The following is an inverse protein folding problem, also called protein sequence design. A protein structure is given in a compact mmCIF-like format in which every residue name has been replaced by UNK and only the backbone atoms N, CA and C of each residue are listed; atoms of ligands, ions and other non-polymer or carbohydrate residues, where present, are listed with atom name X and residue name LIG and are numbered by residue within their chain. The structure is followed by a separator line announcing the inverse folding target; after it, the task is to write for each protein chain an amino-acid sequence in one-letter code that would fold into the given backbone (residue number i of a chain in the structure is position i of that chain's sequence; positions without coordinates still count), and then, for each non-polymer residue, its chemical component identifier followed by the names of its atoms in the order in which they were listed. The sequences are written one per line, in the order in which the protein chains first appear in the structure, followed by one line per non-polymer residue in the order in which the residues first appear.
data_IF_076771450480
#
_entry.id   IF_076771450480
#
_cell.length_a   1.000
_cell.length_b   1.000
_cell.length_c   1.000
_cell.angle_alpha   90.00
_cell.angle_beta   90.00
_cell.angle_gamma   90.00
#
_symmetry.space_group_name_H-M   'P 1'
#
loop_
_entity.id
_entity.type
_entity.pdbx_description
1 polymer ?
#
# COMPACT_ATOMS: atom_id res chain seq x y z
N UNK A 1 29.54 -0.47 20.97
CA UNK A 1 28.26 -0.29 19.87
C UNK A 1 28.47 -0.55 18.95
N UNK A 2 27.25 -1.60 18.62
CA UNK A 2 27.65 -1.91 17.04
C UNK A 2 26.20 -1.15 16.57
N UNK A 3 26.97 -0.92 14.82
CA UNK A 3 26.60 -0.51 13.90
C UNK A 3 25.35 -1.44 13.24
N UNK A 4 24.47 -1.02 13.07
CA UNK A 4 22.70 -1.60 12.50
C UNK A 4 23.19 -1.76 11.06
N UNK A 5 23.95 -2.70 10.44
CA UNK A 5 24.27 -2.33 9.13
C UNK A 5 22.53 -3.23 8.57
N UNK A 6 21.91 -2.20 8.00
CA UNK A 6 20.95 -3.23 7.41
C UNK A 6 20.70 -3.37 5.81
N UNK A 7 21.47 -5.07 6.19
CA UNK A 7 21.08 -6.25 5.09
C UNK A 7 19.99 -6.04 4.37
N UNK A 8 19.49 -4.90 4.08
CA UNK A 8 18.16 -5.08 2.81
C UNK A 8 18.60 -4.56 1.77
N UNK A 9 18.86 -5.51 0.25
CA UNK A 9 19.65 -5.72 -0.53
C UNK A 9 18.50 -4.43 -1.42
N UNK A 10 19.18 -3.26 -1.78
CA UNK A 10 18.35 -2.28 -2.34
C UNK A 10 17.78 -2.68 -4.03
N UNK A 11 16.66 -2.70 -4.06
CA UNK A 11 16.05 -3.39 -5.65
C UNK A 11 16.73 -3.03 -6.41
N UNK A 12 17.24 -4.26 -7.12
CA UNK A 12 17.93 -4.46 -8.18
C UNK A 12 17.88 -3.41 -9.22
N UNK A 13 18.75 -2.45 -9.64
CA UNK A 13 19.06 -1.12 -10.16
C UNK A 13 18.29 -1.53 -11.59
N UNK A 14 16.81 -1.46 -11.08
CA UNK A 14 16.17 -0.95 -12.83
C UNK A 14 16.66 -0.29 -13.61
N UNK A 15 17.45 -0.38 -14.61
CA UNK A 15 18.43 0.64 -15.34
C UNK A 15 17.71 1.97 -15.77
N UNK A 16 18.56 3.21 -15.85
CA UNK A 16 17.76 4.36 -16.20
C UNK A 16 17.19 4.04 -17.13
N UNK A 17 15.86 4.55 -17.06
CA UNK A 17 14.76 4.42 -18.13
C UNK A 17 15.25 5.36 -19.73
N UNK A 18 15.56 4.68 -20.68
CA UNK A 18 16.17 4.63 -22.14
C UNK A 18 15.07 5.74 -22.84
N UNK A 19 14.38 5.99 -22.43
CA UNK A 19 13.96 7.39 -22.56
C UNK A 19 12.63 8.28 -21.47
N UNK A 20 12.87 9.77 -21.51
CA UNK A 20 11.48 9.67 -20.57
C UNK A 20 12.56 10.87 -19.52
N UNK A 21 12.22 11.49 -18.34
CA UNK A 21 12.53 12.39 -17.53
C UNK A 21 13.12 11.55 -16.33
N UNK A 22 14.57 11.89 -16.59
CA UNK A 22 15.16 11.03 -15.17
C UNK A 22 14.84 12.35 -14.05
N UNK A 23 14.62 12.04 -12.95
CA UNK A 23 14.23 12.40 -11.93
C UNK A 23 15.58 12.45 -10.74
N UNK A 24 16.30 14.02 -10.89
CA UNK A 24 17.49 13.96 -10.13
C UNK A 24 16.63 14.55 -8.31
N UNK A 25 16.29 13.68 -7.69
CA UNK A 25 15.25 14.05 -6.78
C UNK A 25 16.38 14.56 -5.46
N UNK A 26 16.23 15.94 -5.17
CA UNK A 26 16.90 16.50 -3.70
C UNK A 26 15.59 16.55 -2.82
N UNK A 27 15.61 16.03 -1.57
CA UNK A 27 15.30 16.42 -0.55
C UNK A 27 14.96 17.99 -0.10
N UNK A 28 13.46 18.02 -0.35
CA UNK A 28 12.74 19.66 -0.04
C UNK A 28 12.59 19.43 1.75
N UNK A 29 12.45 20.35 2.53
CA UNK A 29 12.45 20.05 4.00
C UNK A 29 11.08 21.29 4.93
N UNK A 30 11.35 22.31 3.77
CA UNK A 30 10.85 23.66 3.56
C UNK A 30 10.14 23.81 2.42
N UNK A 31 8.87 25.04 2.52
CA UNK A 31 8.27 25.61 1.39
C UNK A 31 7.80 24.81 0.06
N UNK A 32 7.25 23.88 0.59
CA UNK A 32 6.63 22.73 -0.86
C UNK A 32 5.22 22.32 -0.04
N UNK A 33 4.73 22.91 -1.32
CA UNK A 33 3.24 22.34 -1.70
C UNK A 33 3.38 20.86 -1.78
N UNK A 34 2.18 19.55 -1.25
CA UNK A 34 1.94 18.37 -1.53
C UNK A 34 0.81 18.22 -1.93
N UNK A 35 0.55 17.98 -3.39
CA UNK A 35 -0.87 18.03 -4.20
C UNK A 35 -0.78 16.25 -4.96
N UNK A 36 -1.75 16.06 -5.09
CA UNK A 36 -2.49 14.65 -5.75
C UNK A 36 -1.60 14.55 -7.26
N UNK A 37 -1.21 13.04 -7.79
CA UNK A 37 -0.47 12.95 -8.88
C UNK A 37 -1.76 13.38 -10.10
N UNK A 38 -3.60 12.55 -9.07
CA UNK A 38 -4.71 13.24 -10.34
C UNK A 38 -5.07 14.42 -10.32
N UNK A 39 -4.42 15.41 -9.45
CA UNK A 39 -4.65 16.48 -10.06
C UNK A 39 -2.96 17.14 -11.23
N UNK A 40 -1.68 16.90 -10.69
CA UNK A 40 -0.98 16.62 -11.67
C UNK A 40 -0.71 15.87 -12.71
N UNK A 41 -1.07 15.20 -13.16
CA UNK A 41 -1.45 14.28 -14.46
C UNK A 41 -2.83 14.06 -14.88
N UNK A 42 -3.84 15.53 -14.31
CA UNK A 42 -5.07 15.81 -15.01
C UNK A 42 -4.73 15.84 -16.71
N UNK A 43 -6.20 15.37 -17.09
CA UNK A 43 -5.66 15.86 -19.11
C UNK A 43 -6.48 17.04 -18.84
N UNK A 44 -5.94 17.94 -19.49
CA UNK A 44 -6.77 19.37 -19.90
C UNK A 44 -5.78 20.28 -20.16
N UNK A 45 -6.44 21.23 -19.46
CA UNK A 45 -5.14 22.50 -19.49
C UNK A 45 -4.47 22.42 -18.79
N UNK A 46 -2.93 22.87 -18.94
CA UNK A 46 -1.96 23.33 -18.20
C UNK A 46 -2.04 24.65 -17.38
N UNK A 47 -2.89 25.06 -17.79
CA UNK A 47 -3.02 26.75 -16.92
C UNK A 47 -4.24 26.12 -16.00
N UNK A 48 -4.94 25.06 -15.83
CA UNK A 48 -5.56 24.48 -14.63
C UNK A 48 -4.61 24.13 -13.68
N UNK A 49 -3.51 23.45 -14.07
CA UNK A 49 -2.65 22.76 -13.20
C UNK A 49 -1.99 23.80 -12.14
N UNK A 50 -1.13 24.23 -13.20
CA UNK A 50 -0.70 25.59 -12.71
C UNK A 50 -1.27 26.41 -11.60
N UNK A 51 -2.69 27.48 -12.38
CA UNK A 51 -3.57 27.74 -11.38
C UNK A 51 -3.69 27.26 -9.59
N UNK A 52 -3.88 25.27 -9.42
CA UNK A 52 -4.38 24.65 -8.67
C UNK A 52 -2.84 24.70 -7.96
N UNK A 53 -1.53 24.24 -8.58
CA UNK A 53 -0.55 24.70 -7.44
C UNK A 53 -0.09 25.72 -7.29
N UNK A 54 -0.75 27.16 -7.83
CA UNK A 54 -0.35 28.20 -7.22
C UNK A 54 -1.36 28.65 -5.96
N UNK A 55 -2.55 27.68 -6.32
CA UNK A 55 -3.27 28.01 -5.14
C UNK A 55 -3.45 27.29 -3.48
N UNK A 56 -2.82 26.40 -4.21
CA UNK A 56 -2.01 25.04 -3.34
C UNK A 56 -0.97 26.13 -2.28
N UNK A 57 -0.61 26.86 -3.17
CA UNK A 57 1.04 27.50 -2.14
C UNK A 57 0.82 28.55 -1.03
N UNK A 58 -0.58 29.29 -1.73
CA UNK A 58 -0.83 30.28 -0.94
C UNK A 58 -1.21 30.54 0.63
N UNK A 59 -1.04 31.20 1.27
CA UNK A 59 -1.57 31.27 2.69
C UNK A 59 -3.05 31.71 3.09
N UNK A 60 -3.68 30.86 4.03
CA UNK A 60 -5.28 30.53 4.47
C UNK A 60 -5.57 32.28 4.12
N UNK A 61 -6.28 32.63 3.11
CA UNK A 61 -7.26 33.94 3.39
C UNK A 61 -6.98 34.83 2.04
N UNK A 62 -5.91 34.18 1.15
CA UNK A 62 -5.78 34.55 0.26
C UNK A 62 -6.71 35.12 -1.23
N UNK A 63 -6.48 36.18 -1.72
CA UNK A 63 -7.78 36.52 -2.68
C UNK A 63 -7.35 35.68 -3.70
N UNK A 64 -8.40 34.78 -4.25
CA UNK A 64 -8.32 33.45 -5.56
C UNK A 64 -9.27 34.27 -6.47
N UNK A 65 -9.36 35.28 -6.72
CA UNK A 65 -10.25 36.11 -7.68
C UNK A 65 -9.89 35.97 -9.02
N UNK A 66 -10.59 36.11 -10.07
CA UNK A 66 -9.53 35.87 -11.09
C UNK A 66 -9.19 36.95 -11.79
N UNK A 67 -9.51 38.63 -11.11
CA UNK A 67 -8.36 39.32 -11.22
C UNK A 67 -7.02 39.33 -10.55
N UNK A 68 -7.17 39.18 -9.26
CA UNK A 68 -5.98 38.50 -8.28
C UNK A 68 -5.10 37.58 -9.17
N UNK A 69 -5.81 36.85 -9.59
CA UNK A 69 -4.88 35.59 -10.27
C UNK A 69 -4.26 35.67 -12.07
N UNK A 70 -5.28 37.10 -12.42
CA UNK A 70 -4.46 37.57 -14.03
C UNK A 70 -3.52 38.93 -13.52
N UNK A 71 -3.10 39.12 -12.54
CA UNK A 71 -1.91 40.02 -11.77
C UNK A 71 -1.06 39.33 -11.59
N UNK A 72 -1.29 37.68 -10.74
CA UNK A 72 -0.07 36.82 -11.05
C UNK A 72 0.51 36.16 -12.29
N UNK A 73 -0.40 35.73 -13.30
CA UNK A 73 0.08 34.19 -14.20
C UNK A 73 0.15 35.97 -15.52
N UNK A 74 0.95 35.57 -16.33
CA UNK A 74 0.54 35.94 -17.93
C UNK A 74 -0.59 35.44 -18.60
N UNK A 75 -1.17 34.86 -18.09
CA UNK A 75 -2.77 34.06 -19.00
C UNK A 75 -3.78 34.93 -18.46
N UNK A 76 -4.41 35.13 -19.94
CA UNK A 76 -5.36 35.88 -19.87
C UNK A 76 -6.72 35.88 -19.06
N UNK A 77 -7.62 36.41 -18.93
CA UNK A 77 -9.07 36.31 -17.84
C UNK A 77 -10.11 35.33 -18.33
N UNK A 78 -9.92 35.23 -19.51
CA UNK A 78 -10.43 33.75 -20.48
C UNK A 78 -10.11 32.82 -19.61
N UNK A 79 -8.71 32.49 -19.92
CA UNK A 79 -8.43 31.38 -19.55
C UNK A 79 -8.37 30.72 -18.20
N UNK A 80 -8.44 31.68 -16.99
CA UNK A 80 -7.74 31.79 -15.69
C UNK A 80 -9.82 31.64 -15.10
N UNK A 81 -10.92 32.00 -16.02
CA UNK A 81 -11.97 31.79 -15.78
C UNK A 81 -12.19 30.26 -15.63
N UNK A 82 -11.58 29.77 -17.31
CA UNK A 82 -12.08 28.75 -17.38
C UNK A 82 -11.15 27.77 -16.35
N UNK A 83 -9.95 28.07 -16.19
CA UNK A 83 -9.56 26.88 -15.29
C UNK A 83 -9.78 26.80 -13.94
N UNK A 84 -10.67 27.93 -13.42
CA UNK A 84 -11.44 27.69 -12.12
C UNK A 84 -12.84 27.02 -12.12
N UNK A 85 -13.03 27.44 -13.39
CA UNK A 85 -14.44 26.25 -13.82
C UNK A 85 -14.17 24.95 -13.76
N UNK A 86 -13.02 24.03 -14.63
CA UNK A 86 -12.59 23.17 -14.82
C UNK A 86 -12.02 22.70 -13.25
N UNK A 87 -11.69 23.40 -12.51
CA UNK A 87 -11.33 23.20 -11.28
C UNK A 87 -12.41 22.72 -10.05
N UNK A 88 -13.48 23.56 -10.47
CA UNK A 88 -14.85 23.31 -9.63
C UNK A 88 -15.21 22.16 -10.38
N UNK A 89 -15.59 22.10 -11.25
CA UNK A 89 -16.14 20.67 -12.18
C UNK A 89 -15.36 19.35 -11.54
N UNK A 90 -14.22 19.43 -11.16
CA UNK A 90 -13.27 18.38 -10.91
C UNK A 90 -13.41 18.03 -9.32
N UNK A 91 -14.37 18.98 -8.70
CA UNK A 91 -14.39 18.79 -6.90
C UNK A 91 -13.10 19.40 -6.13
N UNK A 92 -11.83 20.36 -7.16
CA UNK A 92 -10.87 20.77 -6.54
C UNK A 92 -11.16 22.18 -5.52
N UNK A 93 -12.27 22.64 -6.18
CA UNK A 93 -12.51 23.85 -6.00
C UNK A 93 -13.95 23.80 -5.44
N UNK A 94 -14.41 25.10 -4.71
CA UNK A 94 -16.18 25.04 -3.81
C UNK A 94 -15.92 26.43 -3.40
N UNK A 95 -16.58 27.56 -4.20
CA UNK A 95 -17.10 28.60 -3.53
C UNK A 95 -18.83 28.29 -2.72
N UNK A 96 -18.15 28.65 -1.53
CA UNK A 96 -19.54 28.38 -0.47
C UNK A 96 -19.80 29.73 0.01
N UNK A 97 -20.57 30.25 0.07
CA UNK A 97 -21.31 31.67 0.73
C UNK A 97 -21.78 30.82 2.32
N UNK A 98 -20.80 31.36 2.83
CA UNK A 98 -21.19 31.28 4.77
C UNK A 98 -21.10 32.54 4.95
N UNK A 99 -22.34 32.08 6.01
CA UNK A 99 -23.09 33.85 6.81
C UNK A 99 -21.71 33.50 8.28
N UNK A 100 -21.17 34.65 8.27
CA UNK A 100 -20.08 34.99 9.56
C UNK A 100 -20.90 34.94 10.63
N UNK A 101 -20.50 34.08 11.68
CA UNK A 101 -21.32 34.58 13.24
C UNK A 101 -21.39 36.70 13.16
N UNK A 102 -21.04 37.41 12.77
CA UNK A 102 -21.26 38.48 12.85
C UNK A 102 -22.71 38.78 11.79
N UNK A 103 -23.33 37.73 10.96
CA UNK A 103 -24.72 38.31 10.28
C UNK A 103 -23.95 38.12 8.46
N UNK A 104 -22.97 38.70 8.21
CA UNK A 104 -22.05 39.03 7.26
C UNK A 104 -22.23 37.86 6.20
N UNK A 105 -22.69 37.75 5.12
CA UNK A 105 -22.53 36.58 4.06
C UNK A 105 -21.78 36.98 3.03
N UNK A 106 -20.45 35.86 3.46
CA UNK A 106 -19.07 36.10 2.95
C UNK A 106 -18.89 34.64 1.78
N UNK A 107 -18.13 35.45 0.33
CA UNK A 107 -18.15 33.81 -0.50
C UNK A 107 -16.61 33.77 0.16
N UNK A 108 -16.37 32.47 0.23
CA UNK A 108 -15.41 31.74 0.86
C UNK A 108 -14.96 30.39 -0.24
N UNK A 109 -13.60 30.47 -0.59
CA UNK A 109 -13.00 29.44 -1.64
C UNK A 109 -12.56 28.51 -1.25
N UNK A 110 -12.88 27.17 -1.20
CA UNK A 110 -12.30 26.18 -0.30
C UNK A 110 -11.77 25.43 -1.62
N UNK A 111 -10.75 25.45 -1.40
CA UNK A 111 -9.17 24.18 -2.26
C UNK A 111 -9.07 23.35 -1.61
N UNK A 112 -9.71 22.03 -1.97
CA UNK A 112 -9.10 20.72 -1.79
C UNK A 112 -8.45 20.03 -2.67
N UNK A 113 -7.04 19.32 -1.51
CA UNK A 113 -5.86 18.64 -2.17
C UNK A 113 -6.35 17.25 -3.01
N UNK A 114 -7.69 16.45 -2.46
CA UNK A 114 -8.31 15.28 -2.85
C UNK A 114 -9.47 15.77 -2.84
N UNK A 115 -10.06 15.42 -4.74
CA UNK A 115 -11.37 16.07 -5.10
C UNK A 115 -12.85 15.49 -4.08
N UNK A 116 -12.99 16.56 -3.24
CA UNK A 116 -14.57 15.88 -2.62
C UNK A 116 -15.66 15.85 -3.29
N UNK A 117 -15.15 14.32 -3.53
CA UNK A 117 -16.64 12.99 -4.30
C UNK A 117 -16.42 11.74 -4.60
N UNK A 118 -15.40 11.42 -3.30
CA UNK A 118 -14.92 9.81 -3.77
C UNK A 118 -15.14 9.00 -2.01
N UNK A 119 -15.03 9.60 -0.93
CA UNK A 119 -15.44 9.15 0.48
C UNK A 119 -16.03 9.64 1.01
N UNK A 120 -17.02 10.44 1.30
CA UNK A 120 -17.96 11.25 1.66
C UNK A 120 -19.00 11.65 1.98
N UNK A 121 -19.52 10.62 1.52
CA UNK A 121 -21.44 10.79 1.76
C UNK A 121 -21.68 11.41 3.47
N UNK A 122 -21.32 12.18 3.83
CA UNK A 122 -22.01 12.78 5.36
C UNK A 122 -21.18 14.23 5.54
N UNK A 123 -22.39 15.26 5.00
CA UNK A 123 -23.15 16.14 5.21
C UNK A 123 -24.18 16.45 5.37
N UNK A 124 -25.29 16.77 6.32
CA UNK A 124 -26.63 17.43 6.54
C UNK A 124 -26.59 18.23 5.60
N UNK A 125 -27.47 17.90 4.08
CA UNK A 125 -28.01 18.93 3.32
C UNK A 125 -29.40 19.28 4.27
N UNK A 126 -29.06 21.01 4.40
CA UNK A 126 -30.36 21.52 4.82
C UNK A 126 -31.67 21.28 4.30
N UNK A 127 -32.65 20.43 4.26
CA UNK A 127 -33.95 20.79 3.81
C UNK A 127 -34.40 21.77 3.60
N UNK A 128 -34.56 22.67 2.35
CA UNK A 128 -35.44 24.15 2.32
C UNK A 128 -36.75 22.89 2.29
N UNK A 129 -37.79 23.77 3.08
CA UNK A 129 -38.82 23.37 2.92
C UNK A 129 -39.72 24.44 2.10
N UNK A 130 -40.58 23.97 1.50
CA UNK A 130 -41.34 24.60 0.27
C UNK A 130 -42.69 23.96 0.49
N UNK A 131 -43.99 24.34 1.26
CA UNK A 131 -45.08 23.60 1.18
C UNK A 131 -46.00 23.43 0.14
N UNK A 132 -46.73 22.59 -0.30
CA UNK A 132 -47.91 22.50 -1.57
C UNK A 132 -48.35 21.11 -1.22
N UNK A 133 -49.72 21.05 -1.34
CA UNK A 133 -50.39 19.78 -1.14
C UNK A 133 -50.82 18.42 -1.84
N UNK A 134 -51.10 17.43 -1.17
CA UNK A 134 -51.53 15.90 -0.84
C UNK A 134 -52.46 15.89 -2.79
N UNK A 135 -51.71 14.84 -3.46
CA UNK A 135 -52.67 13.72 -4.11
C UNK A 135 -52.00 12.57 -4.24
N UNK A 136 -52.77 11.69 -4.23
CA UNK A 136 -51.89 10.08 -3.88
C UNK A 136 -51.79 9.60 -5.37
N UNK A 137 -50.32 9.55 -5.64
CA UNK A 137 -50.02 8.76 -6.91
C UNK A 137 -49.08 7.32 -6.51
N UNK A 138 -49.18 6.14 -6.67
CA UNK A 138 -49.01 5.18 -6.58
C UNK A 138 -47.74 4.78 -7.65
N UNK A 139 -46.61 4.20 -7.41
CA UNK A 139 -45.42 4.26 -8.05
C UNK A 139 -44.62 3.50 -6.82
N UNK A 140 -44.55 2.07 -7.28
CA UNK A 140 -43.67 1.19 -7.26
C UNK A 140 -42.35 1.32 -7.09
N UNK A 141 -41.71 1.40 -5.64
CA UNK A 141 -40.57 1.57 -5.17
C UNK A 141 -39.55 0.50 -5.70
N UNK A 142 -38.64 0.36 -6.47
CA UNK A 142 -37.52 -0.64 -6.53
C UNK A 142 -37.00 -0.47 -5.39
N UNK A 143 -37.08 -1.88 -4.97
CA UNK A 143 -36.79 -2.33 -3.82
C UNK A 143 -34.91 -2.39 -3.45
N UNK A 144 -33.95 -1.29 -2.76
CA UNK A 144 -32.29 -1.17 -3.05
C UNK A 144 -32.01 -2.98 -2.74
N UNK A 145 -31.56 -3.01 -3.66
CA UNK A 145 -30.52 -4.27 -3.15
C UNK A 145 -29.83 -4.60 -2.52
N UNK A 146 -29.85 -5.34 -1.61
CA UNK A 146 -29.52 -5.81 -0.28
C UNK A 146 -28.05 -5.79 -0.14
N UNK A 147 -27.28 -4.35 0.13
CA UNK A 147 -26.01 -4.46 0.31
C UNK A 147 -25.52 -5.76 1.56
N UNK A 148 -24.03 -6.30 1.34
CA UNK A 148 -24.15 -7.77 1.73
C UNK A 148 -23.73 -7.27 3.54
N UNK A 149 -24.61 -8.29 4.20
CA UNK A 149 -23.97 -8.13 5.16
C UNK A 149 -22.79 -7.94 6.11
N UNK A 150 -22.96 -6.27 6.63
CA UNK A 150 -21.58 -5.63 7.72
C UNK A 150 -21.12 -6.79 8.44
N UNK A 151 -20.21 -7.38 8.66
CA UNK A 151 -19.90 -8.58 9.33
C UNK A 151 -20.07 -7.92 10.72
N UNK A 152 -21.44 -8.88 11.43
CA UNK A 152 -21.03 -8.66 12.90
C UNK A 152 -20.34 -8.99 13.48
N UNK A 153 -19.92 -8.05 14.83
CA UNK A 153 -18.92 -9.00 15.86
C UNK A 153 -19.53 -10.40 16.53
N UNK A 154 -20.63 -10.64 16.11
CA UNK A 154 -21.20 -11.91 16.89
C UNK A 154 -20.71 -13.34 15.88
N UNK A 155 -20.86 -12.85 14.65
CA UNK A 155 -19.62 -14.28 13.57
C UNK A 155 -18.78 -14.08 13.55
N UNK A 156 -17.49 -13.35 14.49
CA UNK A 156 -16.24 -13.21 14.57
C UNK A 156 -15.62 -14.42 15.43
N UNK A 157 -14.53 -14.56 14.84
CA UNK A 157 -13.84 -15.70 15.69
C UNK A 157 -13.74 -15.01 17.56
N UNK A 158 -14.15 -15.55 18.40
CA UNK A 158 -14.27 -14.79 19.55
C UNK A 158 -12.26 -15.04 20.23
N UNK A 159 -11.52 -15.53 19.51
CA UNK A 159 -10.19 -15.39 20.14
C UNK A 159 -9.50 -14.41 19.77
N UNK A 160 -10.11 -14.29 18.38
CA UNK A 160 -9.83 -13.09 17.83
C UNK A 160 -9.88 -11.87 17.71
N UNK A 161 -11.35 -11.75 18.79
CA UNK A 161 -12.17 -10.50 18.97
C UNK A 161 -11.21 -9.67 20.72
N UNK A 162 -10.52 -10.98 21.40
CA UNK A 162 -10.03 -11.03 22.50
C UNK A 162 -8.43 -10.38 22.54
N UNK A 163 -8.19 -10.94 21.56
CA UNK A 163 -6.57 -10.42 21.09
C UNK A 163 -6.68 -8.60 20.23
N UNK A 164 -7.77 -8.46 19.67
CA UNK A 164 -7.87 -7.08 18.99
C UNK A 164 -8.17 -6.40 20.17
N UNK A 165 -9.54 -6.65 21.41
CA UNK A 165 -9.52 -5.95 22.47
C UNK A 165 -8.59 -5.68 23.46
N UNK A 166 -7.43 -7.02 23.27
CA UNK A 166 -6.28 -6.43 24.61
C UNK A 166 -5.38 -5.71 23.66
N UNK A 167 -5.34 -4.86 22.60
CA UNK A 167 -4.33 -3.91 22.05
C UNK A 167 -4.28 -2.41 22.80
N UNK A 168 -5.61 -2.85 23.27
CA UNK A 168 -5.89 -1.30 23.65
C UNK A 168 -4.64 -1.05 25.37
N UNK A 169 -5.13 -2.44 25.74
CA UNK A 169 -3.99 -2.38 27.36
C UNK A 169 -3.29 -2.10 26.81
N UNK A 170 -1.84 -2.56 25.98
CA UNK A 170 -0.70 -2.40 25.79
C UNK A 170 -0.30 -1.00 25.22
N UNK A 171 -1.12 -0.40 23.95
CA UNK A 171 -1.28 1.24 24.21
C UNK A 171 -2.64 1.92 23.59
N UNK A 172 -2.81 2.65 24.40
CA UNK A 172 -4.35 2.85 24.77
C UNK A 172 -4.54 3.87 23.81
N UNK A 173 -4.00 4.27 22.42
CA UNK A 173 -3.81 4.52 21.28
C UNK A 173 -4.83 4.10 20.70
N UNK A 174 -4.91 2.78 20.64
CA UNK A 174 -5.28 1.79 19.48
C UNK A 174 -6.86 1.67 20.04
N UNK A 175 -8.02 2.62 20.24
CA UNK A 175 -9.00 2.34 20.34
C UNK A 175 -10.06 1.80 18.53
N UNK A 176 -10.12 1.09 18.57
CA UNK A 176 -11.02 -0.01 17.33
C UNK A 176 -12.56 0.26 17.73
N UNK A 177 -13.47 0.35 17.05
CA UNK A 177 -14.83 0.42 16.91
C UNK A 177 -15.40 -1.30 16.79
N UNK A 178 -16.17 -1.79 17.14
CA UNK A 178 -16.91 -3.00 16.76
C UNK A 178 -16.85 -3.04 15.30
N UNK A 179 -17.01 -2.35 14.26
CA UNK A 179 -17.24 -2.74 12.41
C UNK A 179 -15.73 -2.72 12.36
N UNK A 180 -14.56 -2.53 12.97
CA UNK A 180 -12.92 -2.26 12.72
C UNK A 180 -13.06 -3.47 13.16
N UNK A 181 -13.04 -3.81 14.52
CA UNK A 181 -12.46 -5.11 15.26
C UNK A 181 -13.23 -6.06 14.08
N UNK A 182 -14.39 -6.53 13.82
CA UNK A 182 -14.93 -7.32 12.98
C UNK A 182 -14.34 -7.38 11.74
N UNK A 183 -14.37 -6.44 10.96
CA UNK A 183 -13.04 -6.62 9.87
C UNK A 183 -11.81 -6.55 10.21
N UNK A 184 -10.93 -6.87 11.13
CA UNK A 184 -9.55 -7.40 11.11
C UNK A 184 -10.02 -8.89 11.40
N UNK A 185 -10.93 -9.15 12.34
CA UNK A 185 -11.06 -10.85 12.83
C UNK A 185 -10.54 -11.81 11.92
N UNK A 186 -10.82 -11.62 10.97
CA UNK A 186 -10.42 -12.97 10.05
C UNK A 186 -8.77 -12.71 9.66
N UNK A 187 -8.72 -11.61 9.83
CA UNK A 187 -7.03 -11.82 9.42
C UNK A 187 -6.25 -12.04 10.58
N UNK A 188 -6.56 -11.52 11.63
CA UNK A 188 -6.18 -12.11 13.03
C UNK A 188 -6.70 -13.97 13.11
N UNK A 189 -7.59 -14.16 12.79
CA UNK A 189 -7.95 -15.68 13.29
C UNK A 189 -6.90 -16.19 12.18
N UNK A 190 -6.69 -16.30 10.85
CA UNK A 190 -5.65 -16.97 10.12
C UNK A 190 -4.59 -16.60 10.57
N UNK A 191 -4.00 -15.92 11.35
CA UNK A 191 -2.84 -15.58 12.10
C UNK A 191 -2.60 -16.96 13.16
N UNK A 192 -3.74 -16.74 13.96
CA UNK A 192 -3.84 -18.00 15.03
C UNK A 192 -3.79 -19.68 14.53
N UNK A 193 -4.23 -19.56 12.99
CA UNK A 193 -4.58 -20.64 12.47
C UNK A 193 -3.20 -21.26 12.12
N UNK A 194 -2.06 -20.26 11.68
CA UNK A 194 -1.13 -20.24 10.98
C UNK A 194 -0.01 -20.70 12.50
N UNK A 195 -0.54 -21.15 13.69
CA UNK A 195 0.62 -21.30 14.82
C UNK A 195 0.86 -19.73 15.56
N UNK A 196 0.56 -18.83 15.10
CA UNK A 196 1.12 -17.38 16.19
C UNK A 196 -0.03 -17.38 17.22
N UNK A 197 0.95 -17.25 18.35
CA UNK A 197 0.34 -17.09 19.47
C UNK A 197 -0.15 -15.86 19.95
N UNK A 198 -1.62 -15.58 20.74
CA UNK A 198 -1.67 -14.07 21.00
C UNK A 198 -1.27 -13.24 21.41
N UNK A 199 -0.19 -13.84 22.13
CA UNK A 199 0.63 -12.68 22.57
C UNK A 199 2.28 -11.81 21.21
N UNK A 200 2.38 -13.11 20.62
CA UNK A 200 2.94 -12.91 19.24
C UNK A 200 2.76 -11.74 18.40
N UNK A 201 1.68 -12.32 18.26
CA UNK A 201 0.54 -10.87 17.02
C UNK A 201 -0.08 -9.56 18.01
N UNK A 202 0.11 -9.77 19.29
CA UNK A 202 0.25 -8.25 19.63
C UNK A 202 1.52 -7.71 19.59
N UNK A 203 2.64 -8.31 19.90
CA UNK A 203 3.28 -7.67 20.38
C UNK A 203 4.20 -7.22 18.35
N UNK A 204 3.64 -7.74 17.72
CA UNK A 204 3.84 -7.71 16.15
C UNK A 204 2.79 -6.45 15.98
N UNK A 205 2.01 -6.05 16.31
CA UNK A 205 0.83 -5.49 15.62
C UNK A 205 1.14 -4.09 16.52
N UNK A 206 1.68 -3.99 17.77
CA UNK A 206 2.19 -3.16 18.02
C UNK A 206 3.91 -2.54 18.27
N UNK A 207 4.51 -3.39 17.19
CA UNK A 207 6.15 -3.20 17.32
C UNK A 207 6.14 -1.86 16.68
N UNK A 208 7.02 -1.22 17.41
CA UNK A 208 7.11 0.15 16.04
C UNK A 208 5.79 1.48 15.85
N UNK A 209 4.61 1.48 16.58
CA UNK A 209 4.44 2.43 16.11
C UNK A 209 4.41 3.41 15.97
N UNK A 210 3.82 4.59 15.00
CA UNK A 210 3.74 5.76 14.64
C UNK A 210 3.59 6.64 16.51
N UNK A 211 4.33 7.52 16.31
CA UNK A 211 4.40 8.45 17.83
C UNK A 211 2.86 9.49 17.82
N UNK A 212 2.35 9.66 16.45
CA UNK A 212 1.40 10.31 16.11
C UNK A 212 0.51 9.23 14.89
N UNK A 213 -0.68 9.37 15.34
CA UNK A 213 -1.78 8.69 14.33
C UNK A 213 -2.24 9.73 13.12
N UNK A 214 -1.55 9.63 11.83
CA UNK A 214 -2.58 10.34 10.70
C UNK A 214 -3.28 9.99 10.34
N UNK A 215 -3.82 8.52 10.48
CA UNK A 215 -5.13 7.91 9.95
C UNK A 215 -5.55 6.96 10.80
N UNK A 216 -6.56 6.08 10.74
CA UNK A 216 -7.55 5.42 11.48
C UNK A 216 -6.70 4.30 11.87
N UNK A 217 -6.20 3.78 13.41
CA UNK A 217 -5.48 3.07 13.42
C UNK A 217 -5.65 1.24 12.93
N UNK A 218 -6.65 1.50 12.78
CA UNK A 218 -7.08 0.12 11.71
C UNK A 218 -6.71 0.07 11.00
N UNK A 219 -6.58 1.34 10.29
CA UNK A 219 -5.71 0.73 8.66
C UNK A 219 -3.89 0.18 8.94
N UNK A 220 -3.39 1.00 10.10
CA UNK A 220 -2.18 0.57 10.58
C UNK A 220 -1.87 -1.04 10.63
N UNK A 221 -3.27 -1.30 11.81
CA UNK A 221 -3.34 -2.74 11.73
C UNK A 221 -3.41 -4.02 10.42
N UNK A 222 -4.42 -3.61 9.72
CA UNK A 222 -4.81 -4.01 8.81
C UNK A 222 -3.56 -4.21 7.60
N UNK A 223 -3.25 -2.76 7.55
CA UNK A 223 -1.73 -3.17 6.91
C UNK A 223 -0.39 -4.12 7.17
N UNK A 224 -0.54 -4.23 8.55
CA UNK A 224 1.01 -4.89 9.17
C UNK A 224 0.07 -6.53 9.39
N UNK A 225 -1.38 -6.51 9.31
CA UNK A 225 -1.92 -7.75 9.11
C UNK A 225 -1.28 -8.66 7.34
N UNK A 226 -1.62 -7.83 6.85
CA UNK A 226 -1.56 -7.88 5.48
C UNK A 226 0.15 -8.10 4.74
N UNK A 227 1.09 -7.39 5.20
CA UNK A 227 2.51 -7.09 5.14
C UNK A 227 3.40 -7.95 5.41
N UNK A 228 3.03 -8.52 7.16
CA UNK A 228 4.21 -9.44 7.66
C UNK A 228 3.28 -10.91 7.34
N UNK A 229 4.52 -11.61 6.71
CA UNK A 229 4.76 -13.14 6.38
C UNK A 229 4.41 -13.94 7.35
N UNK A 230 2.99 -14.47 7.31
CA UNK A 230 2.97 -15.63 7.86
C UNK A 230 4.01 -16.37 7.93
N UNK A 231 4.30 -16.80 9.36
CA UNK A 231 5.23 -18.12 9.46
C UNK A 231 4.59 -19.49 8.55
N UNK A 232 5.14 -19.88 7.39
CA UNK A 232 4.91 -20.71 6.48
C UNK A 232 4.98 -22.28 7.31
N UNK A 233 4.03 -22.56 7.77
CA UNK A 233 3.28 -23.65 8.24
C UNK A 233 4.66 -24.76 7.90
N UNK A 234 5.58 -25.41 8.68
CA UNK A 234 7.24 -26.13 8.49
C UNK A 234 6.20 -27.36 7.08
N UNK A 235 6.86 -27.15 5.87
CA UNK A 235 6.62 -28.37 5.39
C UNK A 235 6.49 -29.96 6.09
N UNK A 236 5.75 -31.00 5.64
CA UNK A 236 6.02 -32.09 5.85
C UNK A 236 7.45 -32.50 5.35
N UNK A 237 8.47 -33.53 6.59
CA UNK A 237 9.95 -33.13 6.18
C UNK A 237 9.68 -33.83 5.19
N UNK A 238 10.39 -33.17 3.99
CA UNK A 238 10.36 -33.63 2.16
C UNK A 238 11.24 -34.68 2.52
N UNK A 239 10.96 -35.76 2.10
CA UNK A 239 11.82 -37.65 1.92
C UNK A 239 12.96 -36.69 1.38
N UNK A 240 14.00 -36.94 2.08
CA UNK A 240 15.44 -36.04 1.75
C UNK A 240 15.79 -36.29 0.04
N UNK A 241 16.29 -35.53 -0.61
CA UNK A 241 16.40 -35.85 -1.53
C UNK A 241 16.91 -36.71 -2.27
N UNK A 242 17.06 -37.58 -3.09
CA UNK A 242 17.85 -38.94 -3.36
C UNK A 242 19.55 -38.02 -3.59
N UNK A 243 20.36 -38.97 -2.85
CA UNK A 243 21.37 -38.68 -3.04
C UNK A 243 21.99 -38.26 -3.98
N UNK A 244 22.77 -37.46 -4.20
CA UNK A 244 22.91 -37.18 -5.81
C UNK A 244 24.22 -38.65 -6.00
N UNK A 245 24.27 -38.86 -7.01
CA UNK A 245 25.50 -40.27 -6.86
C UNK A 245 26.74 -39.64 -7.05
N UNK A 246 27.15 -40.38 -5.74
CA UNK A 246 28.57 -39.87 -5.09
C UNK A 246 29.57 -39.69 -6.83
N UNK A 247 29.83 -38.51 -6.80
CA UNK A 247 30.99 -38.16 -7.76
C UNK A 247 32.23 -39.18 -7.43
N UNK A 248 32.58 -40.21 -7.79
CA UNK A 248 33.67 -40.87 -7.85
C UNK A 248 34.79 -40.05 -7.97
N UNK A 249 35.69 -40.05 -6.92
CA UNK A 249 37.11 -39.71 -6.78
C UNK A 249 38.00 -39.90 -7.84
N UNK A 250 39.05 -39.17 -8.15
CA UNK A 250 40.15 -39.19 -9.08
C UNK A 250 41.35 -40.33 -8.34
N UNK A 251 41.17 -41.16 -9.24
CA UNK A 251 42.69 -42.24 -8.45
C UNK A 251 43.48 -42.07 -9.44
N UNK A 252 45.06 -42.32 -9.16
CA UNK A 252 45.71 -42.50 -10.24
C UNK A 252 46.32 -44.18 -10.60
N UNK A 253 46.64 -44.36 -11.89
CA UNK A 253 46.38 -45.44 -12.35
C UNK A 253 47.75 -46.26 -12.26
N UNK A 254 48.48 -47.01 -11.11
CA UNK A 254 49.47 -48.05 -10.89
C UNK A 254 50.46 -48.62 -12.04
N UNK A 255 49.59 -48.45 -13.37
CA UNK A 255 50.68 -48.87 -13.91
C UNK A 255 50.85 -48.41 -15.53
N UNK A 256 50.25 -47.14 -15.54
CA UNK A 256 49.93 -45.96 -16.80
C UNK A 256 50.19 -44.51 -15.92
N UNK A 257 50.51 -44.44 -15.05
CA UNK A 257 50.14 -43.24 -13.91
C UNK A 257 48.33 -42.49 -14.29
N UNK A 258 47.77 -42.82 -15.20
CA UNK A 258 46.62 -41.86 -16.18
C UNK A 258 45.97 -41.70 -14.95
N UNK A 259 45.20 -40.52 -14.71
CA UNK A 259 43.80 -40.00 -13.87
C UNK A 259 42.50 -40.65 -14.38
N UNK A 260 41.98 -41.09 -13.34
CA UNK A 260 40.60 -41.81 -13.70
C UNK A 260 39.79 -41.81 -12.78
N UNK A 261 38.54 -41.74 -12.84
CA UNK A 261 37.23 -41.83 -11.75
C UNK A 261 36.88 -43.38 -11.22
N UNK A 262 37.20 -43.67 -9.70
CA UNK A 262 37.00 -44.82 -9.29
C UNK A 262 36.57 -44.64 -7.78
N UNK A 263 35.83 -45.83 -7.55
CA UNK A 263 35.95 -45.65 -5.67
C UNK A 263 36.96 -46.47 -4.94
N UNK A 264 37.94 -47.28 -5.81
CA UNK A 264 39.24 -47.52 -4.93
C UNK A 264 40.31 -47.23 -5.93
N UNK A 265 41.67 -47.44 -5.22
CA UNK A 265 42.85 -47.16 -6.33
C UNK A 265 42.70 -48.60 -6.83
N UNK A 266 43.26 -48.38 -7.89
CA UNK A 266 43.87 -49.47 -9.15
C UNK A 266 44.40 -49.01 -10.63
N UNK A 267 44.01 -50.10 -11.21
CA UNK A 267 44.44 -50.04 -12.75
C UNK A 267 42.86 -49.39 -13.68
N UNK A 268 43.70 -48.08 -14.44
CA UNK A 268 42.60 -48.03 -15.16
C UNK A 268 41.86 -49.00 -16.18
N UNK A 269 41.08 -48.84 -17.32
CA UNK A 269 39.93 -49.65 -17.74
C UNK A 269 41.28 -49.89 -19.09
N UNK A 270 42.03 -49.59 -19.62
CA UNK A 270 43.05 -49.96 -20.43
C UNK A 270 44.13 -50.75 -20.14
N UNK A 271 44.74 -50.40 -19.22
CA UNK A 271 45.94 -51.83 -18.16
C UNK A 271 44.52 -53.01 -17.82
N UNK A 272 43.61 -52.72 -17.17
CA UNK A 272 42.97 -53.79 -16.61
C UNK A 272 42.80 -54.85 -18.28
N UNK A 273 41.85 -54.55 -19.40
CA UNK A 273 42.21 -54.62 -20.75
C UNK A 273 43.29 -55.62 -21.22
N UNK A 274 44.41 -54.81 -21.10
CA UNK A 274 46.23 -55.18 -21.31
C UNK A 274 46.35 -56.50 -20.59
N UNK A 275 46.50 -56.62 -19.55
CA UNK A 275 46.41 -57.31 -18.41
C UNK A 275 45.87 -58.72 -18.11
N UNK A 276 45.17 -58.79 -19.17
CA UNK A 276 43.94 -59.95 -19.38
C UNK A 276 44.26 -60.71 -20.11
N UNK A 277 45.49 -60.52 -21.44
CA UNK A 277 45.28 -60.76 -22.82
C UNK A 277 46.96 -61.76 -22.30
N UNK A 278 47.60 -61.68 -21.49
CA UNK A 278 48.96 -62.38 -20.51
C UNK A 278 48.63 -63.70 -20.14
N UNK A 279 47.53 -63.98 -19.45
CA UNK A 279 47.05 -65.20 -18.79
C UNK A 279 46.35 -66.14 -19.61
N UNK A 280 46.52 -66.56 -20.98
CA UNK A 280 46.13 -67.77 -22.39
C UNK A 280 46.90 -68.19 -23.02
N UNK A 281 48.76 -68.35 -22.78
CA UNK A 281 49.28 -69.16 -23.48
C UNK A 281 49.82 -70.34 -22.61
N UNK A 282 49.15 -71.15 -22.24
CA UNK A 282 50.38 -72.33 -21.71
C UNK A 282 49.62 -73.47 -22.70
#
# INVERSE_FOLDING_TARGET
MADSQSNARLRADAGAPTTGVIHVRTRLTADFTVFSNALAQRRGSAVTIGVAAYIASLPDGSPVSIAALCAHFSEGEILISRALRELEAAGYLERRRERTPAGQVRTRTFFYDVPAGRDSDDCPRSRKTVPVPDEPVDATSPVPTPAPPAPALADADPEAVAVLSSLRRVDPRLVLSATEAARLAPAVAAWLAAGVGPREITDVLTARLPEQFRARPAGVLAFRLRETPLPVPPLPPQAAPPEHPAVLPFQTCDGCERAFRAPSPGRCRDCRRHGSIGSAAA
#
